data_IF_520150066063
#
_entry.id   IF_520150066063
#
_cell.length_a   1.000
_cell.length_b   1.000
_cell.length_c   1.000
_cell.angle_alpha   90.00
_cell.angle_beta   90.00
_cell.angle_gamma   90.00
#
_symmetry.space_group_name_H-M   'P 1'
#
loop_
_entity.id
_entity.type
_entity.pdbx_description
1 polymer ?
2 non-polymer ?
3 non-polymer ?
4 water ?
#
# COMPACT_ATOMS: atom_id res chain seq x y z
N UNK A 20 0.64 -7.72 -14.79
CA UNK A 20 -0.06 -9.03 -14.75
C UNK A 20 0.75 -10.08 -13.99
N UNK A 21 2.07 -10.15 -14.08
CA UNK A 21 2.89 -11.16 -13.35
C UNK A 21 3.67 -10.46 -12.23
N UNK A 22 3.80 -11.12 -11.10
CA UNK A 22 4.67 -10.65 -10.03
C UNK A 22 5.92 -11.51 -9.99
N UNK A 23 7.07 -10.82 -9.99
CA UNK A 23 8.37 -11.44 -9.86
C UNK A 23 9.06 -10.96 -8.57
N UNK A 24 10.10 -11.70 -8.16
CA UNK A 24 10.92 -11.30 -7.04
C UNK A 24 11.67 -10.02 -7.44
N UNK A 25 11.59 -8.97 -6.64
CA UNK A 25 12.22 -7.69 -7.01
C UNK A 25 13.75 -7.79 -7.04
N UNK A 26 14.32 -8.70 -6.28
CA UNK A 26 15.79 -8.84 -6.19
C UNK A 26 16.43 -9.59 -7.33
N UNK A 27 15.75 -10.55 -7.94
CA UNK A 27 16.37 -11.47 -8.89
C UNK A 27 15.49 -11.83 -10.08
N UNK A 28 14.17 -11.50 -10.06
CA UNK A 28 13.32 -11.82 -11.19
C UNK A 28 12.62 -13.16 -11.23
N UNK A 29 12.79 -13.99 -10.21
CA UNK A 29 12.06 -15.23 -10.11
C UNK A 29 10.55 -15.03 -10.26
N UNK A 30 9.92 -15.86 -11.08
CA UNK A 30 8.48 -15.82 -11.23
C UNK A 30 7.75 -16.26 -9.95
N UNK A 31 6.84 -15.41 -9.40
CA UNK A 31 6.26 -15.74 -8.08
C UNK A 31 4.73 -15.88 -8.17
N UNK A 32 4.02 -14.87 -8.69
CA UNK A 32 2.56 -14.97 -8.69
C UNK A 32 1.94 -14.13 -9.80
N UNK A 33 0.61 -13.86 -9.70
CA UNK A 33 -0.11 -13.20 -10.79
C UNK A 33 -1.19 -12.34 -10.16
N UNK A 34 -1.52 -11.21 -10.79
CA UNK A 34 -2.57 -10.34 -10.26
C UNK A 34 -3.92 -11.12 -10.19
N UNK A 35 -4.12 -11.99 -11.16
CA UNK A 35 -5.30 -12.85 -11.26
C UNK A 35 -5.48 -13.71 -10.02
N UNK A 36 -4.40 -13.95 -9.25
CA UNK A 36 -4.42 -14.88 -8.13
C UNK A 36 -4.57 -14.16 -6.80
N UNK A 37 -4.80 -12.86 -6.82
CA UNK A 37 -5.04 -12.12 -5.60
C UNK A 37 -6.27 -12.67 -4.90
N UNK A 38 -6.25 -12.80 -3.59
CA UNK A 38 -7.37 -13.34 -2.82
C UNK A 38 -7.84 -12.32 -1.76
N UNK A 39 -9.08 -11.81 -1.81
CA UNK A 39 -9.59 -10.94 -0.75
C UNK A 39 -9.97 -11.63 0.56
N UNK A 40 -9.00 -11.79 1.46
CA UNK A 40 -9.22 -12.37 2.78
C UNK A 40 -9.87 -11.32 3.70
N UNK A 41 -11.05 -11.68 4.23
CA UNK A 41 -11.84 -10.75 5.03
C UNK A 41 -12.23 -9.49 4.26
N UNK A 42 -12.41 -9.59 2.93
CA UNK A 42 -12.85 -8.43 2.18
C UNK A 42 -11.76 -7.61 1.49
N UNK A 43 -10.47 -7.82 1.76
CA UNK A 43 -9.45 -7.04 1.09
C UNK A 43 -8.27 -7.97 0.76
N UNK A 44 -7.63 -7.80 -0.40
CA UNK A 44 -6.40 -8.59 -0.64
C UNK A 44 -5.22 -7.99 0.14
N UNK A 45 -5.32 -6.73 0.60
CA UNK A 45 -4.25 -6.07 1.31
C UNK A 45 -4.48 -5.98 2.80
N UNK A 46 -3.46 -6.36 3.58
CA UNK A 46 -3.49 -6.32 5.04
C UNK A 46 -2.21 -5.72 5.57
N UNK A 47 -2.31 -4.74 6.47
CA UNK A 47 -1.11 -4.12 7.00
C UNK A 47 -0.95 -4.57 8.43
N UNK A 48 0.20 -5.16 8.75
CA UNK A 48 0.38 -5.90 9.97
C UNK A 48 1.76 -5.58 10.52
N UNK A 49 2.00 -5.85 11.80
CA UNK A 49 3.32 -5.83 12.37
C UNK A 49 3.62 -7.08 13.17
N UNK A 50 4.88 -7.41 13.23
CA UNK A 50 5.34 -8.59 13.93
C UNK A 50 5.86 -8.21 15.33
N UNK A 51 6.34 -9.16 16.14
CA UNK A 51 6.81 -8.84 17.49
C UNK A 51 8.07 -8.01 17.52
N UNK A 52 8.79 -7.90 16.39
CA UNK A 52 9.96 -7.05 16.25
C UNK A 52 9.59 -5.64 15.79
N UNK A 53 8.30 -5.36 15.66
CA UNK A 53 7.79 -4.08 15.28
C UNK A 53 7.89 -3.74 13.80
N UNK A 54 8.30 -4.71 12.98
CA UNK A 54 8.34 -4.52 11.54
C UNK A 54 6.91 -4.49 11.01
N UNK A 55 6.60 -3.46 10.21
CA UNK A 55 5.34 -3.31 9.52
C UNK A 55 5.46 -3.86 8.08
N UNK A 56 4.47 -4.64 7.69
CA UNK A 56 4.42 -5.23 6.35
C UNK A 56 3.10 -4.88 5.74
N UNK A 57 3.15 -4.56 4.43
CA UNK A 57 2.00 -4.48 3.63
C UNK A 57 1.89 -5.82 2.84
N UNK A 58 0.99 -6.66 3.29
CA UNK A 58 0.85 -8.04 2.85
C UNK A 58 -0.29 -8.12 1.86
N UNK A 59 -0.02 -8.71 0.69
CA UNK A 59 -1.06 -9.00 -0.29
C UNK A 59 -1.28 -10.53 -0.26
N UNK A 60 -2.55 -10.90 -0.15
CA UNK A 60 -2.91 -12.30 -0.06
C UNK A 60 -3.13 -12.84 -1.47
N UNK A 61 -2.55 -14.03 -1.71
CA UNK A 61 -2.66 -14.70 -3.00
C UNK A 61 -3.14 -16.14 -2.76
N UNK A 62 -4.02 -16.63 -3.68
CA UNK A 62 -4.45 -18.01 -3.58
C UNK A 62 -3.34 -18.99 -3.92
N UNK A 63 -2.41 -18.58 -4.78
CA UNK A 63 -1.38 -19.41 -5.33
C UNK A 63 -0.13 -18.57 -5.59
N UNK A 64 0.99 -19.25 -5.51
CA UNK A 64 2.30 -18.68 -5.78
C UNK A 64 3.20 -19.82 -6.17
N UNK A 65 4.30 -19.51 -6.78
CA UNK A 65 5.29 -20.50 -7.22
C UNK A 65 6.66 -19.87 -6.96
N UNK A 66 7.72 -20.63 -7.14
CA UNK A 66 9.09 -20.15 -7.15
C UNK A 66 9.62 -19.77 -5.76
N UNK A 67 8.92 -20.19 -4.73
CA UNK A 67 9.27 -19.96 -3.35
C UNK A 67 9.94 -21.18 -2.79
N UNK A 68 10.56 -21.01 -1.61
CA UNK A 68 10.98 -22.12 -0.82
C UNK A 68 10.42 -21.90 0.60
N UNK A 69 9.63 -22.89 1.04
CA UNK A 69 9.01 -22.82 2.36
C UNK A 69 9.90 -23.47 3.38
N UNK A 70 10.27 -22.76 4.44
CA UNK A 70 11.34 -23.23 5.28
C UNK A 70 10.77 -23.56 6.66
N UNK A 71 11.12 -24.76 7.13
CA UNK A 71 10.68 -25.22 8.46
C UNK A 71 9.28 -25.78 8.44
N UNK A 72 8.70 -25.99 9.63
CA UNK A 72 7.34 -26.51 9.78
C UNK A 72 6.44 -25.34 10.20
N UNK A 73 5.13 -25.44 10.05
CA UNK A 73 4.26 -24.31 10.37
C UNK A 73 4.23 -23.97 11.85
N UNK A 74 3.86 -22.73 12.16
CA UNK A 74 3.71 -22.24 13.55
C UNK A 74 2.48 -21.38 13.59
N UNK A 75 1.68 -21.43 14.67
CA UNK A 75 0.51 -20.60 14.85
C UNK A 75 0.81 -19.31 15.63
N UNK A 76 2.02 -19.19 16.18
CA UNK A 76 2.38 -18.10 17.10
C UNK A 76 2.29 -16.76 16.39
N UNK A 77 1.48 -15.86 16.93
CA UNK A 77 1.34 -14.51 16.43
C UNK A 77 0.77 -14.46 15.00
N UNK A 78 0.07 -15.51 14.55
CA UNK A 78 -0.53 -15.46 13.24
C UNK A 78 -1.50 -14.30 13.09
N UNK A 79 -1.34 -13.56 11.98
CA UNK A 79 -2.20 -12.47 11.62
C UNK A 79 -3.56 -12.94 11.11
N UNK A 80 -3.70 -14.22 10.73
CA UNK A 80 -4.89 -14.70 10.08
C UNK A 80 -5.46 -15.83 10.93
N UNK A 81 -6.71 -15.60 11.35
CA UNK A 81 -7.37 -16.45 12.32
C UNK A 81 -7.43 -17.87 11.83
N UNK A 82 -6.96 -18.82 12.65
CA UNK A 82 -7.05 -20.24 12.30
C UNK A 82 -5.96 -20.78 11.38
N UNK A 83 -4.95 -19.96 11.01
CA UNK A 83 -3.87 -20.39 10.11
C UNK A 83 -2.56 -20.40 10.83
N UNK A 84 -1.76 -21.39 10.42
CA UNK A 84 -0.39 -21.50 10.87
C UNK A 84 0.50 -21.03 9.68
N UNK A 85 1.64 -20.46 9.99
CA UNK A 85 2.50 -19.88 8.91
C UNK A 85 3.79 -20.66 8.81
N UNK A 86 4.36 -20.60 7.57
CA UNK A 86 5.72 -20.98 7.29
C UNK A 86 6.36 -19.81 6.55
N UNK A 87 7.60 -19.54 6.86
CA UNK A 87 8.37 -18.51 6.13
C UNK A 87 8.53 -18.94 4.68
N UNK A 88 8.30 -17.98 3.77
CA UNK A 88 8.45 -18.24 2.32
C UNK A 88 9.60 -17.36 1.82
N UNK A 89 10.69 -17.99 1.41
CA UNK A 89 11.77 -17.31 0.71
C UNK A 89 11.56 -17.41 -0.80
N UNK A 90 12.22 -16.46 -1.50
CA UNK A 90 12.43 -16.62 -2.93
C UNK A 90 13.26 -17.90 -3.09
N UNK A 91 12.81 -18.84 -3.88
CA UNK A 91 13.50 -20.08 -4.15
C UNK A 91 14.83 -19.89 -4.87
N UNK A 92 14.98 -18.77 -5.56
CA UNK A 92 16.17 -18.46 -6.35
C UNK A 92 17.18 -17.75 -5.46
N UNK A 93 16.83 -16.57 -4.89
CA UNK A 93 17.79 -15.71 -4.28
C UNK A 93 17.77 -15.78 -2.75
N UNK A 94 16.77 -16.43 -2.16
CA UNK A 94 16.66 -16.56 -0.71
C UNK A 94 16.11 -15.32 0.03
N UNK A 95 15.69 -14.29 -0.68
CA UNK A 95 15.10 -13.12 -0.03
C UNK A 95 13.75 -13.49 0.60
N UNK A 96 13.47 -12.91 1.78
CA UNK A 96 12.20 -13.21 2.44
C UNK A 96 11.02 -12.51 1.74
N UNK A 97 10.12 -13.26 1.12
CA UNK A 97 9.03 -12.67 0.37
C UNK A 97 7.70 -12.68 1.09
N UNK A 98 7.56 -13.46 2.14
CA UNK A 98 6.33 -13.52 2.92
C UNK A 98 6.20 -14.86 3.64
N UNK A 99 4.98 -15.36 3.65
CA UNK A 99 4.62 -16.57 4.41
C UNK A 99 3.60 -17.37 3.63
N UNK A 100 3.62 -18.73 3.83
CA UNK A 100 2.56 -19.58 3.41
C UNK A 100 1.70 -19.89 4.67
N UNK A 101 0.41 -19.82 4.46
CA UNK A 101 -0.54 -20.10 5.55
C UNK A 101 -1.27 -21.43 5.24
N UNK A 102 -1.45 -22.23 6.27
CA UNK A 102 -2.09 -23.53 6.17
C UNK A 102 -2.86 -23.82 7.46
N UNK A 103 -3.55 -24.97 7.49
CA UNK A 103 -4.16 -25.37 8.74
C UNK A 103 -5.56 -24.80 9.01
N UNK A 104 -6.07 -23.96 8.12
CA UNK A 104 -7.25 -23.17 8.38
C UNK A 104 -8.44 -23.67 7.56
N UNK A 105 -9.39 -22.79 7.24
CA UNK A 105 -10.59 -23.20 6.53
C UNK A 105 -11.04 -22.14 5.55
N UNK A 106 -11.35 -22.55 4.35
CA UNK A 106 -12.01 -21.62 3.42
C UNK A 106 -11.20 -20.37 3.17
N UNK A 107 -9.97 -20.44 2.60
CA UNK A 107 -9.38 -21.71 2.10
C UNK A 107 -8.54 -22.33 3.18
N UNK A 108 -8.12 -23.58 2.92
CA UNK A 108 -7.27 -24.24 3.86
C UNK A 108 -5.89 -23.57 3.83
N UNK A 109 -5.48 -23.09 2.67
CA UNK A 109 -4.13 -22.51 2.52
C UNK A 109 -4.12 -21.31 1.61
N UNK A 110 -3.08 -20.44 1.76
CA UNK A 110 -2.92 -19.26 0.89
C UNK A 110 -1.53 -18.68 1.20
N UNK A 111 -1.13 -17.68 0.39
CA UNK A 111 0.16 -17.06 0.60
C UNK A 111 -0.06 -15.57 0.93
N UNK A 112 0.70 -15.10 1.93
CA UNK A 112 0.74 -13.69 2.22
C UNK A 112 2.12 -13.16 1.84
N UNK A 113 2.16 -12.39 0.77
CA UNK A 113 3.42 -11.90 0.24
C UNK A 113 3.58 -10.41 0.47
N UNK A 114 4.82 -10.02 0.75
CA UNK A 114 5.15 -8.61 1.05
C UNK A 114 5.25 -7.84 -0.27
N UNK A 115 4.31 -6.90 -0.48
CA UNK A 115 4.08 -6.31 -1.78
C UNK A 115 5.32 -5.56 -2.28
N UNK A 116 6.04 -4.90 -1.40
CA UNK A 116 7.18 -4.11 -1.87
C UNK A 116 8.43 -4.95 -2.10
N UNK A 117 8.33 -6.29 -1.93
CA UNK A 117 9.41 -7.19 -2.27
C UNK A 117 9.17 -7.82 -3.67
N UNK A 118 8.05 -7.51 -4.30
CA UNK A 118 7.70 -7.99 -5.63
C UNK A 118 7.80 -6.89 -6.66
N UNK A 119 7.96 -7.29 -7.93
CA UNK A 119 7.91 -6.40 -9.09
C UNK A 119 6.81 -6.84 -10.01
N UNK A 120 5.97 -5.92 -10.47
CA UNK A 120 4.81 -6.25 -11.33
C UNK A 120 5.12 -5.93 -12.78
N UNK A 121 4.69 -6.79 -13.67
CA UNK A 121 4.98 -6.52 -15.09
C UNK A 121 4.40 -7.56 -16.02
N UNK A 122 4.76 -7.42 -17.32
CA UNK A 122 4.07 -8.18 -18.39
C UNK A 122 4.32 -9.70 -18.37
N UNK A 123 3.31 -10.44 -18.86
CA UNK A 123 3.30 -11.89 -18.96
C UNK A 123 4.53 -12.46 -19.68
N UNK B 20 7.32 19.84 0.49
CA UNK B 20 8.56 19.33 -0.17
C UNK B 20 8.37 19.15 -1.69
N UNK B 21 9.50 19.31 -2.37
CA UNK B 21 9.54 19.18 -3.82
C UNK B 21 10.52 18.09 -4.17
N UNK B 22 10.35 17.58 -5.37
CA UNK B 22 11.22 16.56 -5.93
C UNK B 22 11.94 17.19 -7.11
N UNK B 23 13.23 17.12 -7.07
CA UNK B 23 14.14 17.67 -8.06
C UNK B 23 14.84 16.56 -8.79
N UNK B 24 15.27 16.87 -10.03
CA UNK B 24 16.12 15.99 -10.80
C UNK B 24 17.39 15.75 -9.98
N UNK B 25 17.79 14.51 -9.77
CA UNK B 25 18.95 14.21 -8.93
C UNK B 25 20.26 14.60 -9.64
N UNK B 26 20.23 14.70 -10.97
CA UNK B 26 21.42 15.01 -11.75
C UNK B 26 21.66 16.49 -11.88
N UNK B 27 20.62 17.32 -12.05
CA UNK B 27 20.90 18.73 -12.26
C UNK B 27 20.18 19.66 -11.31
N UNK B 28 19.22 19.14 -10.50
CA UNK B 28 18.53 20.00 -9.57
C UNK B 28 17.25 20.68 -10.03
N UNK B 29 16.86 20.48 -11.28
CA UNK B 29 15.64 21.13 -11.74
C UNK B 29 14.41 20.64 -10.97
N UNK B 30 13.53 21.55 -10.57
CA UNK B 30 12.28 21.20 -9.95
C UNK B 30 11.40 20.41 -10.92
N UNK B 31 10.89 19.27 -10.45
CA UNK B 31 10.08 18.37 -11.28
C UNK B 31 8.69 18.18 -10.74
N UNK B 32 8.53 17.91 -9.44
CA UNK B 32 7.18 17.71 -8.94
C UNK B 32 7.17 17.97 -7.43
N UNK B 33 6.00 17.75 -6.83
CA UNK B 33 5.75 18.16 -5.45
C UNK B 33 5.16 16.97 -4.74
N UNK B 34 5.45 16.84 -3.43
CA UNK B 34 4.84 15.81 -2.61
C UNK B 34 3.31 15.92 -2.61
N UNK B 35 2.78 17.15 -2.64
CA UNK B 35 1.34 17.37 -2.66
C UNK B 35 0.68 16.71 -3.85
N UNK B 36 1.45 16.39 -4.89
CA UNK B 36 0.94 15.84 -6.14
C UNK B 36 1.07 14.32 -6.22
N UNK B 37 1.50 13.68 -5.11
CA UNK B 37 1.58 12.23 -5.12
C UNK B 37 0.19 11.67 -5.30
N UNK B 38 0.09 10.62 -6.12
CA UNK B 38 -1.19 10.08 -6.55
C UNK B 38 -1.22 8.59 -6.28
N UNK B 39 -2.18 8.09 -5.47
CA UNK B 39 -2.22 6.66 -5.20
C UNK B 39 -3.00 5.93 -6.30
N UNK B 40 -2.29 5.48 -7.31
CA UNK B 40 -2.87 4.68 -8.39
C UNK B 40 -3.02 3.24 -7.95
N UNK B 41 -4.25 2.74 -8.02
CA UNK B 41 -4.59 1.43 -7.51
C UNK B 41 -4.33 1.27 -6.01
N UNK B 42 -4.39 2.37 -5.25
CA UNK B 42 -4.23 2.23 -3.82
C UNK B 42 -2.84 2.63 -3.32
N UNK B 43 -1.81 2.79 -4.20
CA UNK B 43 -0.51 3.12 -3.63
C UNK B 43 0.16 4.13 -4.55
N UNK B 44 0.91 5.07 -4.02
CA UNK B 44 1.68 5.91 -4.96
C UNK B 44 2.97 5.23 -5.43
N UNK B 45 3.43 4.20 -4.71
CA UNK B 45 4.60 3.42 -5.11
C UNK B 45 4.28 2.11 -5.82
N UNK B 46 4.84 1.94 -7.01
CA UNK B 46 4.73 0.67 -7.73
C UNK B 46 6.12 0.20 -8.13
N UNK B 47 6.48 -1.03 -7.77
CA UNK B 47 7.72 -1.67 -8.27
C UNK B 47 7.33 -2.52 -9.49
N UNK B 48 7.92 -2.20 -10.63
CA UNK B 48 7.54 -2.71 -11.92
C UNK B 48 8.76 -3.26 -12.69
N UNK B 49 8.53 -4.16 -13.66
CA UNK B 49 9.55 -4.57 -14.64
C UNK B 49 9.08 -4.42 -16.09
N UNK B 50 9.98 -4.00 -16.95
CA UNK B 50 9.68 -3.83 -18.37
C UNK B 50 9.99 -5.14 -19.12
N UNK B 51 9.72 -5.20 -20.45
CA UNK B 51 9.95 -6.39 -21.24
C UNK B 51 11.42 -6.78 -21.38
N UNK B 52 12.33 -5.88 -21.09
CA UNK B 52 13.76 -6.14 -21.08
C UNK B 52 14.22 -6.63 -19.72
N UNK B 53 13.29 -6.80 -18.80
CA UNK B 53 13.58 -7.26 -17.44
C UNK B 53 14.22 -6.23 -16.54
N UNK B 54 14.22 -4.95 -16.89
CA UNK B 54 14.72 -3.89 -16.04
C UNK B 54 13.64 -3.57 -14.99
N UNK B 55 14.03 -3.50 -13.72
CA UNK B 55 13.15 -3.23 -12.60
C UNK B 55 13.27 -1.78 -12.15
N UNK B 56 12.14 -1.11 -11.97
CA UNK B 56 12.06 0.30 -11.56
C UNK B 56 11.11 0.40 -10.37
N UNK B 57 11.40 1.37 -9.50
CA UNK B 57 10.53 1.71 -8.38
C UNK B 57 9.94 3.09 -8.69
N UNK B 58 8.68 3.10 -9.11
CA UNK B 58 7.98 4.24 -9.65
C UNK B 58 7.10 4.84 -8.59
N UNK B 59 7.14 6.18 -8.48
CA UNK B 59 6.16 6.96 -7.71
C UNK B 59 5.24 7.73 -8.65
N UNK B 60 3.95 7.65 -8.44
CA UNK B 60 2.98 8.35 -9.28
C UNK B 60 2.63 9.75 -8.76
N UNK B 61 2.66 10.68 -9.69
CA UNK B 61 2.34 12.10 -9.44
C UNK B 61 1.28 12.55 -10.42
N UNK B 62 0.36 13.43 -9.99
CA UNK B 62 -0.64 13.94 -10.89
C UNK B 62 -0.08 14.82 -12.00
N UNK B 63 0.84 15.69 -11.63
CA UNK B 63 1.43 16.71 -12.44
C UNK B 63 2.94 16.65 -12.25
N UNK B 64 3.64 17.32 -13.17
CA UNK B 64 5.06 17.59 -13.07
C UNK B 64 5.35 18.77 -13.95
N UNK B 65 6.55 19.25 -13.84
CA UNK B 65 7.06 20.29 -14.70
C UNK B 65 8.53 20.05 -14.96
N UNK B 66 9.06 20.71 -16.01
CA UNK B 66 10.44 20.65 -16.30
C UNK B 66 10.92 19.38 -17.02
N UNK B 67 10.01 18.48 -17.37
CA UNK B 67 10.35 17.31 -18.16
C UNK B 67 10.21 17.59 -19.66
N UNK B 68 10.71 16.65 -20.49
CA UNK B 68 10.49 16.60 -21.92
C UNK B 68 10.04 15.22 -22.33
N UNK B 69 8.79 15.07 -22.84
CA UNK B 69 8.27 13.80 -23.28
C UNK B 69 8.69 13.56 -24.73
N UNK B 70 9.23 12.36 -24.98
CA UNK B 70 9.78 12.10 -26.31
C UNK B 70 9.02 10.95 -26.92
N UNK B 71 8.75 11.06 -28.22
CA UNK B 71 8.10 9.92 -28.89
C UNK B 71 6.61 10.10 -28.88
N UNK B 72 5.89 9.25 -29.60
CA UNK B 72 4.45 9.27 -29.63
C UNK B 72 3.98 8.33 -28.52
N UNK B 73 2.79 8.47 -27.97
CA UNK B 73 2.38 7.56 -26.89
C UNK B 73 2.23 6.13 -27.40
N UNK B 74 2.44 5.16 -26.51
CA UNK B 74 2.29 3.75 -26.82
C UNK B 74 1.47 3.09 -25.73
N UNK B 75 0.59 2.14 -26.10
CA UNK B 75 -0.19 1.35 -25.16
C UNK B 75 0.49 0.00 -24.81
N UNK B 76 1.48 -0.37 -25.55
CA UNK B 76 2.13 -1.68 -25.42
C UNK B 76 2.88 -1.82 -24.09
N UNK B 77 2.49 -2.83 -23.31
CA UNK B 77 3.12 -3.18 -22.05
C UNK B 77 3.01 -2.05 -21.03
N UNK B 78 1.98 -1.22 -21.14
CA UNK B 78 1.71 -0.25 -20.10
C UNK B 78 1.55 -0.92 -18.75
N UNK B 79 2.20 -0.37 -17.74
CA UNK B 79 1.96 -0.82 -16.35
C UNK B 79 0.60 -0.40 -15.78
N UNK B 80 -0.05 0.56 -16.38
CA UNK B 80 -1.32 1.10 -15.89
C UNK B 80 -2.40 0.93 -16.95
N UNK B 81 -3.32 0.01 -16.68
CA UNK B 81 -4.31 -0.44 -17.70
C UNK B 81 -5.18 0.75 -18.09
N UNK B 82 -5.29 0.96 -19.40
CA UNK B 82 -6.13 1.97 -20.01
C UNK B 82 -5.36 3.26 -20.27
N UNK B 83 -4.02 3.29 -20.03
CA UNK B 83 -3.17 4.41 -20.33
C UNK B 83 -2.15 4.08 -21.37
N UNK B 84 -1.87 5.08 -22.20
CA UNK B 84 -0.71 5.07 -23.06
C UNK B 84 0.48 5.83 -22.40
N UNK B 85 1.71 5.42 -22.69
CA UNK B 85 2.88 6.03 -22.06
C UNK B 85 3.78 6.69 -23.06
N UNK B 86 4.54 7.68 -22.56
CA UNK B 86 5.61 8.34 -23.30
C UNK B 86 6.79 8.49 -22.36
N UNK B 87 7.98 8.25 -22.80
CA UNK B 87 9.20 8.49 -22.03
C UNK B 87 9.35 9.95 -21.62
N UNK B 88 9.69 10.15 -20.34
CA UNK B 88 9.87 11.49 -19.77
C UNK B 88 11.35 11.67 -19.39
N UNK B 89 12.02 12.64 -19.98
CA UNK B 89 13.38 13.02 -19.62
C UNK B 89 13.34 14.34 -18.85
N UNK B 90 14.33 14.59 -18.06
CA UNK B 90 14.59 15.91 -17.53
C UNK B 90 14.79 16.85 -18.73
N UNK B 91 14.00 17.94 -18.81
CA UNK B 91 14.09 18.85 -19.95
C UNK B 91 15.43 19.62 -19.93
N UNK B 92 16.04 19.74 -18.76
CA UNK B 92 17.27 20.51 -18.60
C UNK B 92 18.53 19.69 -18.88
N UNK B 93 18.63 18.45 -18.38
CA UNK B 93 19.86 17.68 -18.44
C UNK B 93 19.71 16.38 -19.24
N UNK B 94 18.49 15.96 -19.58
CA UNK B 94 18.30 14.74 -20.34
C UNK B 94 18.24 13.43 -19.58
N UNK B 95 18.32 13.43 -18.26
CA UNK B 95 18.21 12.25 -17.43
C UNK B 95 16.85 11.57 -17.60
N UNK B 96 16.78 10.26 -17.74
CA UNK B 96 15.49 9.56 -17.87
C UNK B 96 14.84 9.47 -16.50
N UNK B 97 13.74 10.24 -16.30
CA UNK B 97 13.17 10.32 -14.96
C UNK B 97 11.91 9.46 -14.82
N UNK B 98 11.32 8.97 -15.90
CA UNK B 98 10.12 8.14 -15.86
C UNK B 98 9.32 8.18 -17.14
N UNK B 99 7.98 8.26 -16.97
CA UNK B 99 7.05 8.19 -18.10
C UNK B 99 5.83 9.04 -17.75
N UNK B 100 5.21 9.56 -18.81
CA UNK B 100 3.89 10.20 -18.70
C UNK B 100 2.83 9.26 -19.25
N UNK B 101 1.68 9.22 -18.60
CA UNK B 101 0.57 8.35 -18.93
C UNK B 101 -0.65 9.22 -19.29
N UNK B 102 -1.30 8.84 -20.40
CA UNK B 102 -2.43 9.63 -20.89
C UNK B 102 -3.49 8.67 -21.44
N UNK B 103 -4.68 9.23 -21.69
CA UNK B 103 -5.71 8.45 -22.35
C UNK B 103 -6.63 7.63 -21.47
N UNK B 104 -6.58 7.79 -20.14
CA UNK B 104 -7.43 7.09 -19.22
C UNK B 104 -8.53 8.02 -18.68
N UNK B 105 -9.04 7.71 -17.50
CA UNK B 105 -10.00 8.59 -16.86
C UNK B 105 -9.79 8.50 -15.37
N UNK B 106 -9.97 9.63 -14.72
CA UNK B 106 -9.93 9.74 -13.26
C UNK B 106 -8.63 9.16 -12.69
N UNK B 107 -7.44 9.71 -12.99
CA UNK B 107 -7.28 10.90 -13.83
C UNK B 107 -7.09 10.55 -15.29
N UNK B 108 -7.16 11.58 -16.14
CA UNK B 108 -6.91 11.38 -17.53
C UNK B 108 -5.43 11.12 -17.81
N UNK B 109 -4.58 11.82 -17.03
CA UNK B 109 -3.13 11.83 -17.24
C UNK B 109 -2.45 11.84 -15.88
N UNK B 110 -1.19 11.32 -15.85
CA UNK B 110 -0.38 11.35 -14.63
C UNK B 110 1.02 10.92 -15.04
N UNK B 111 1.95 11.05 -14.09
CA UNK B 111 3.34 10.65 -14.34
C UNK B 111 3.75 9.53 -13.38
N UNK B 112 4.53 8.60 -13.90
CA UNK B 112 5.23 7.60 -13.11
C UNK B 112 6.75 7.89 -13.13
N UNK B 113 7.27 8.43 -12.04
CA UNK B 113 8.64 8.90 -11.99
C UNK B 113 9.49 7.92 -11.15
N UNK B 114 10.72 7.74 -11.56
CA UNK B 114 11.65 6.82 -10.92
C UNK B 114 12.22 7.48 -9.66
N UNK B 115 11.78 6.98 -8.50
CA UNK B 115 12.09 7.59 -7.22
C UNK B 115 13.60 7.79 -6.98
N UNK B 116 14.39 6.84 -7.36
CA UNK B 116 15.83 6.92 -7.17
C UNK B 116 16.50 7.98 -8.02
N UNK B 117 15.82 8.53 -9.03
CA UNK B 117 16.38 9.53 -9.90
C UNK B 117 15.95 10.94 -9.52
N UNK B 118 15.21 11.06 -8.45
CA UNK B 118 14.76 12.33 -7.89
C UNK B 118 15.46 12.55 -6.55
N UNK B 119 15.50 13.80 -6.14
CA UNK B 119 15.95 14.18 -4.80
C UNK B 119 14.85 15.03 -4.16
N UNK B 120 14.34 14.62 -2.99
CA UNK B 120 13.32 15.34 -2.31
C UNK B 120 13.97 16.36 -1.37
N UNK B 121 13.33 17.47 -1.23
CA UNK B 121 13.88 18.55 -0.43
C UNK B 121 12.87 19.66 -0.21
N UNK B 122 13.23 20.64 0.64
CA UNK B 122 12.34 21.78 0.89
C UNK B 122 12.13 22.65 -0.33
N UNK B 123 10.91 23.16 -0.46
CA UNK B 123 10.54 24.19 -1.42
C UNK B 123 11.55 25.32 -1.52
N UNK C 18 -1.73 -12.53 17.26
CA UNK C 18 -1.23 -11.65 16.21
C UNK C 18 -2.04 -10.36 16.04
N UNK C 19 -3.20 -10.21 16.71
CA UNK C 19 -3.99 -8.99 16.57
C UNK C 19 -4.51 -8.51 17.93
N UNK C 20 -3.58 -8.17 18.83
CA UNK C 20 -3.95 -7.62 20.13
C UNK C 20 -3.80 -6.09 20.13
N UNK C 21 -2.80 -5.50 19.43
CA UNK C 21 -2.61 -4.05 19.49
C UNK C 21 -2.91 -3.45 18.11
N UNK C 22 -3.54 -2.25 18.09
CA UNK C 22 -3.83 -1.58 16.82
C UNK C 22 -3.02 -0.30 16.74
N UNK C 23 -2.33 -0.14 15.61
CA UNK C 23 -1.39 0.95 15.39
C UNK C 23 -1.73 1.70 14.13
N UNK C 24 -1.24 2.95 14.04
CA UNK C 24 -1.34 3.70 12.80
C UNK C 24 -0.63 2.95 11.67
N UNK C 25 -1.31 2.77 10.50
CA UNK C 25 -0.72 2.01 9.39
C UNK C 25 0.48 2.75 8.78
N UNK C 26 0.44 4.08 8.84
CA UNK C 26 1.45 4.90 8.17
C UNK C 26 2.72 5.03 9.01
N UNK C 27 2.62 5.09 10.35
CA UNK C 27 3.80 5.42 11.12
C UNK C 27 4.02 4.52 12.34
N UNK C 28 3.02 3.72 12.73
CA UNK C 28 3.20 2.77 13.80
C UNK C 28 2.83 3.24 15.19
N UNK C 29 2.34 4.48 15.32
CA UNK C 29 1.85 4.96 16.64
C UNK C 29 0.82 4.02 17.24
N UNK C 30 1.01 3.70 18.55
CA UNK C 30 0.05 2.89 19.28
C UNK C 30 -1.27 3.65 19.39
N UNK C 31 -2.41 3.03 19.03
CA UNK C 31 -3.70 3.72 19.11
C UNK C 31 -4.64 3.00 20.08
N UNK C 32 -4.82 1.67 19.94
CA UNK C 32 -5.72 1.02 20.88
C UNK C 32 -5.44 -0.50 20.93
N UNK C 33 -6.33 -1.25 21.55
CA UNK C 33 -6.07 -2.63 21.97
C UNK C 33 -7.41 -3.37 21.86
N UNK C 34 -7.33 -4.69 21.62
CA UNK C 34 -8.51 -5.52 21.48
C UNK C 34 -9.29 -5.54 22.79
N UNK C 35 -8.62 -5.38 23.93
CA UNK C 35 -9.29 -5.27 25.23
C UNK C 35 -10.27 -4.11 25.29
N UNK C 36 -10.09 -3.06 24.43
CA UNK C 36 -10.95 -1.89 24.52
C UNK C 36 -11.98 -1.89 23.38
N UNK C 37 -11.96 -2.98 22.62
CA UNK C 37 -12.74 -3.14 21.42
C UNK C 37 -14.15 -3.63 21.71
N UNK C 46 -18.40 -2.55 12.31
CA UNK C 46 -19.58 -1.99 11.59
C UNK C 46 -19.13 -1.58 10.20
N UNK C 47 -19.75 -2.15 9.16
CA UNK C 47 -19.60 -1.73 7.77
C UNK C 47 -20.58 -0.58 7.50
N UNK C 48 -20.04 0.56 7.04
CA UNK C 48 -20.82 1.78 6.88
C UNK C 48 -20.43 2.34 5.51
N UNK C 49 -21.25 3.24 4.96
CA UNK C 49 -20.94 3.97 3.74
C UNK C 49 -21.03 5.47 4.03
N UNK C 50 -20.09 6.26 3.54
CA UNK C 50 -20.16 7.72 3.72
C UNK C 50 -21.12 8.28 2.66
N UNK C 51 -21.40 9.62 2.63
CA UNK C 51 -22.41 10.12 1.69
C UNK C 51 -22.04 9.90 0.23
N UNK C 52 -20.76 9.59 -0.04
CA UNK C 52 -20.25 9.41 -1.40
C UNK C 52 -20.34 7.95 -1.80
N UNK C 53 -20.91 7.09 -0.93
CA UNK C 53 -20.98 5.66 -1.16
C UNK C 53 -19.64 4.93 -0.96
N UNK C 54 -18.64 5.59 -0.36
CA UNK C 54 -17.40 4.91 -0.01
C UNK C 54 -17.68 4.03 1.22
N UNK C 55 -17.25 2.77 1.16
CA UNK C 55 -17.51 1.82 2.24
C UNK C 55 -16.31 1.81 3.21
N UNK C 56 -16.61 1.91 4.51
CA UNK C 56 -15.62 1.77 5.56
C UNK C 56 -16.05 0.62 6.49
N UNK C 57 -15.08 -0.15 6.95
CA UNK C 57 -15.26 -1.04 8.09
C UNK C 57 -14.72 -0.28 9.32
N UNK C 58 -15.62 0.11 10.23
CA UNK C 58 -15.26 0.87 11.42
C UNK C 58 -15.21 -0.07 12.62
N UNK C 59 -14.12 0.02 13.41
CA UNK C 59 -14.09 -0.61 14.74
C UNK C 59 -14.38 0.44 15.82
N UNK C 60 -15.22 0.11 16.79
CA UNK C 60 -15.53 1.01 17.89
C UNK C 60 -14.72 0.59 19.11
N UNK C 61 -14.15 1.58 19.80
CA UNK C 61 -13.28 1.34 20.96
C UNK C 61 -13.78 2.22 22.09
N UNK C 62 -13.75 1.69 23.33
CA UNK C 62 -14.15 2.52 24.45
C UNK C 62 -13.05 3.53 24.78
N UNK C 63 -11.78 3.14 24.50
CA UNK C 63 -10.64 3.99 24.84
C UNK C 63 -9.68 3.98 23.67
N UNK C 64 -8.90 5.07 23.59
CA UNK C 64 -7.82 5.11 22.63
C UNK C 64 -6.75 6.07 23.13
N UNK C 65 -5.59 6.01 22.45
CA UNK C 65 -4.50 6.93 22.80
C UNK C 65 -3.77 7.32 21.54
N UNK C 66 -2.88 8.32 21.66
CA UNK C 66 -2.01 8.71 20.60
C UNK C 66 -2.71 9.39 19.41
N UNK C 67 -3.97 9.79 19.58
CA UNK C 67 -4.65 10.53 18.52
C UNK C 67 -4.58 12.02 18.86
N UNK C 68 -4.95 12.83 17.89
CA UNK C 68 -5.28 14.23 18.13
C UNK C 68 -6.70 14.50 17.60
N UNK C 69 -7.59 14.94 18.50
CA UNK C 69 -8.98 15.17 18.09
C UNK C 69 -9.13 16.64 17.65
N UNK C 70 -9.65 16.90 16.44
CA UNK C 70 -9.58 18.27 15.90
C UNK C 70 -11.00 18.74 15.56
N UNK C 71 -11.24 20.05 15.57
CA UNK C 71 -12.47 20.60 15.00
C UNK C 71 -13.62 20.62 16.01
N UNK C 72 -14.80 21.09 15.59
CA UNK C 72 -15.97 21.11 16.46
C UNK C 72 -16.80 19.88 16.15
N UNK C 73 -17.54 19.30 17.11
CA UNK C 73 -18.33 18.11 16.81
C UNK C 73 -19.42 18.42 15.80
N UNK C 74 -19.76 17.40 14.98
CA UNK C 74 -20.78 17.54 13.96
C UNK C 74 -21.68 16.29 13.97
N UNK C 75 -23.00 16.49 13.72
CA UNK C 75 -23.93 15.38 13.59
C UNK C 75 -24.18 14.93 12.14
N UNK C 76 -23.59 15.63 11.17
CA UNK C 76 -23.84 15.36 9.74
C UNK C 76 -23.50 13.93 9.34
N UNK C 77 -24.52 13.20 8.85
CA UNK C 77 -24.38 11.82 8.39
C UNK C 77 -23.73 10.88 9.45
N UNK C 78 -23.94 11.18 10.74
CA UNK C 78 -23.39 10.33 11.79
C UNK C 78 -23.94 8.93 11.62
N UNK C 79 -23.05 7.94 11.61
CA UNK C 79 -23.43 6.55 11.52
C UNK C 79 -24.00 6.01 12.84
N UNK C 80 -23.86 6.74 13.94
CA UNK C 80 -24.25 6.24 15.25
C UNK C 80 -25.28 7.20 15.81
N UNK C 81 -26.52 6.73 15.95
CA UNK C 81 -27.64 7.60 16.29
C UNK C 81 -27.41 8.20 17.69
N UNK C 82 -27.57 9.53 17.79
CA UNK C 82 -27.45 10.25 19.05
C UNK C 82 -26.03 10.72 19.35
N UNK C 83 -25.06 10.47 18.42
CA UNK C 83 -23.68 10.89 18.64
C UNK C 83 -23.24 11.90 17.59
N UNK C 84 -22.45 12.88 18.06
CA UNK C 84 -21.74 13.79 17.15
C UNK C 84 -20.29 13.36 17.02
N UNK C 85 -19.67 13.62 15.86
CA UNK C 85 -18.31 13.13 15.62
C UNK C 85 -17.31 14.29 15.50
N UNK C 86 -16.05 13.99 15.92
CA UNK C 86 -14.91 14.88 15.74
C UNK C 86 -13.84 14.06 15.03
N UNK C 87 -13.08 14.69 14.16
CA UNK C 87 -12.06 13.99 13.38
C UNK C 87 -10.90 13.58 14.30
N UNK C 88 -10.45 12.33 14.14
CA UNK C 88 -9.32 11.81 14.95
C UNK C 88 -8.16 11.56 14.01
N UNK C 89 -7.06 12.32 14.22
CA UNK C 89 -5.83 12.11 13.48
C UNK C 89 -4.82 11.37 14.35
N UNK C 90 -3.95 10.62 13.72
CA UNK C 90 -2.75 10.13 14.39
C UNK C 90 -1.97 11.32 14.95
N UNK C 91 -1.63 11.29 16.26
CA UNK C 91 -0.85 12.38 16.81
C UNK C 91 0.61 12.37 16.40
N UNK C 92 1.09 11.27 15.79
CA UNK C 92 2.50 11.22 15.45
C UNK C 92 2.77 11.71 14.03
N UNK C 93 1.93 11.30 13.09
CA UNK C 93 2.16 11.63 11.69
C UNK C 93 1.01 12.43 11.07
N UNK C 94 -0.13 12.52 11.74
CA UNK C 94 -1.24 13.33 11.18
C UNK C 94 -2.21 12.59 10.23
N UNK C 95 -2.03 11.29 10.00
CA UNK C 95 -2.97 10.50 9.18
C UNK C 95 -4.36 10.41 9.82
N UNK C 96 -5.41 10.50 9.01
CA UNK C 96 -6.78 10.43 9.47
C UNK C 96 -7.15 8.99 9.78
N UNK C 97 -7.38 8.67 11.06
CA UNK C 97 -7.60 7.30 11.43
C UNK C 97 -9.07 6.99 11.73
N UNK C 98 -9.88 8.04 11.93
CA UNK C 98 -11.28 7.84 12.23
C UNK C 98 -11.87 9.04 12.92
N UNK C 99 -12.77 8.76 13.90
CA UNK C 99 -13.52 9.84 14.55
C UNK C 99 -13.73 9.52 16.04
N UNK C 100 -13.99 10.55 16.81
CA UNK C 100 -14.39 10.46 18.21
C UNK C 100 -15.87 10.82 18.22
N UNK C 101 -16.64 10.03 18.95
CA UNK C 101 -18.08 10.22 19.06
C UNK C 101 -18.42 10.60 20.49
N UNK C 102 -19.29 11.60 20.62
CA UNK C 102 -19.71 12.07 21.95
C UNK C 102 -21.21 12.50 21.91
N UNK C 108 -21.61 6.94 26.35
CA UNK C 108 -21.59 8.41 26.18
C UNK C 108 -20.56 8.84 25.13
N UNK C 109 -19.35 8.23 25.16
CA UNK C 109 -18.29 8.55 24.21
C UNK C 109 -17.57 7.29 23.74
N UNK C 110 -17.03 7.31 22.51
CA UNK C 110 -16.27 6.20 22.00
C UNK C 110 -15.54 6.65 20.74
N UNK C 111 -14.64 5.78 20.28
CA UNK C 111 -13.82 6.11 19.11
C UNK C 111 -14.23 5.14 18.01
N UNK C 112 -14.51 5.69 16.83
CA UNK C 112 -14.78 4.86 15.67
C UNK C 112 -13.62 4.98 14.67
N UNK C 113 -12.79 3.96 14.62
CA UNK C 113 -11.57 3.98 13.81
C UNK C 113 -11.72 3.13 12.56
N UNK C 114 -11.05 3.58 11.48
CA UNK C 114 -11.12 2.93 10.18
C UNK C 114 -10.16 1.75 10.18
N UNK C 115 -10.68 0.52 10.02
CA UNK C 115 -9.87 -0.69 9.96
C UNK C 115 -8.74 -0.59 8.95
N UNK C 116 -9.01 -0.02 7.76
CA UNK C 116 -7.98 0.00 6.72
C UNK C 116 -6.94 1.11 6.94
N UNK C 117 -7.05 1.85 8.04
CA UNK C 117 -6.04 2.83 8.41
C UNK C 117 -5.18 2.30 9.56
N UNK C 118 -5.49 1.10 10.10
CA UNK C 118 -4.80 0.52 11.22
C UNK C 118 -3.95 -0.68 10.79
N UNK C 119 -2.89 -0.91 11.55
CA UNK C 119 -2.08 -2.12 11.44
C UNK C 119 -2.30 -2.91 12.71
N UNK C 120 -2.41 -4.24 12.59
CA UNK C 120 -2.70 -5.09 13.74
C UNK C 120 -1.46 -5.94 14.02
N UNK C 121 -1.19 -6.21 15.28
CA UNK C 121 -0.08 -7.06 15.65
C UNK C 121 -0.09 -7.39 17.14
N UNK C 122 0.94 -8.16 17.60
CA UNK C 122 0.96 -8.67 18.98
C UNK C 122 1.16 -7.62 20.07
N UNK C 123 0.99 -8.06 21.33
CA UNK C 123 1.19 -7.17 22.48
C UNK C 123 2.68 -7.03 22.79
#
# INVERSE_FOLDING_TARGET
>A
MPLDAGGQNSTQMVLAPGASIFRCRQCGQTISRRDWLLPMGGDHEHVVFNPAGMIFRVWCFSLAQGLRLIGAPSGEFSWFKGYDWTIALCGQCGSHLGWHYEGGSQPQTFFGLIKDRLAEGPAD
>B
MPLDAGGQNSTQMVLAPGASIFRCRQCGQTISRRDWLLPMGGDHEHVVFNPAGMIFRVWCFSLAQGLRLIGAPSGEFSWFKGYDWTIALCGQCGSHLGWHYEGGSQPQTFFGLIKDRLAEGPAD
>C
MPLDAGGQNSTQMVLAPGASIFRCRQCGQTISRRDWLLPMGGDHEHVVFNPAGMIFRVWCFSLAQGLRLIGAPSGEFSWFKGYDWTIALCGQCGSHLGWHYEGGSQPQTFFGLIKDRLAEGPAD
#
